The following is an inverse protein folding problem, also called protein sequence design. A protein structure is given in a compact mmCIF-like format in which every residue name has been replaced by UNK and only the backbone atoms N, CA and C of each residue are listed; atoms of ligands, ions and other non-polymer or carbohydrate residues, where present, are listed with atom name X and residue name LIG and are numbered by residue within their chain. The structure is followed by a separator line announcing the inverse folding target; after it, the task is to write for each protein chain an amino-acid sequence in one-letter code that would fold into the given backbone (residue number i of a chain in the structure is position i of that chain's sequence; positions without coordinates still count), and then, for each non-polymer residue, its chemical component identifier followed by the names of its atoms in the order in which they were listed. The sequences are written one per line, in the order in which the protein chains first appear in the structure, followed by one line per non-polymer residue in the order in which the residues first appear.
data_IF_283275127039
#
_entry.id   IF_283275127039
#
_cell.length_a   1.000
_cell.length_b   1.000
_cell.length_c   1.000
_cell.angle_alpha   90.00
_cell.angle_beta   90.00
_cell.angle_gamma   90.00
#
_symmetry.space_group_name_H-M   'P 1'
#
loop_
_entity.id
_entity.type
_entity.pdbx_description
1 polymer ?
#
# COMPACT_ATOMS: atom_id res chain seq x y z
N UNK A 1 42.46 -14.42 -32.57
CA UNK A 1 42.98 -13.64 -31.64
C UNK A 1 43.75 -13.06 -31.70
N UNK A 2 43.24 -11.48 -31.78
CA UNK A 2 43.80 -10.36 -31.37
C UNK A 2 42.33 -9.23 -30.70
N UNK A 3 42.40 -8.44 -29.79
CA UNK A 3 41.46 -7.58 -29.29
C UNK A 3 41.41 -6.01 -30.17
N UNK A 4 40.33 -5.51 -31.12
CA UNK A 4 40.49 -4.56 -31.43
C UNK A 4 38.94 -3.98 -30.58
N UNK A 5 39.19 -3.06 -29.32
CA UNK A 5 37.79 -3.13 -28.52
C UNK A 5 37.13 -1.50 -29.26
N UNK A 6 35.81 -1.55 -29.42
CA UNK A 6 35.44 -0.07 -30.29
C UNK A 6 35.59 0.83 -28.92
N UNK A 7 36.55 2.16 -29.23
CA UNK A 7 36.43 3.50 -28.31
C UNK A 7 35.22 3.84 -27.81
N UNK A 8 35.15 3.92 -26.50
CA UNK A 8 34.24 4.68 -25.76
C UNK A 8 34.21 6.51 -26.44
N UNK A 9 33.12 6.65 -27.48
CA UNK A 9 32.79 8.57 -27.38
C UNK A 9 31.55 7.84 -27.35
N UNK A 10 30.52 8.52 -25.99
CA UNK A 10 28.64 8.88 -26.16
C UNK A 10 28.62 10.77 -26.95
N UNK A 11 27.70 10.16 -27.89
CA UNK A 11 26.83 11.44 -28.71
C UNK A 11 25.27 10.63 -28.98
N UNK A 12 24.68 11.85 -28.63
CA UNK A 12 23.14 11.19 -28.72
C UNK A 12 22.41 10.67 -28.53
N UNK A 13 21.49 10.89 -27.70
CA UNK A 13 20.83 10.16 -26.48
C UNK A 13 19.82 9.15 -27.21
N UNK A 14 19.42 7.40 -26.63
CA UNK A 14 18.58 7.11 -27.25
C UNK A 14 18.24 6.51 -25.88
N UNK A 15 17.56 6.83 -25.30
CA UNK A 15 16.50 6.65 -24.10
C UNK A 15 15.49 5.33 -24.21
N UNK A 16 16.85 4.16 -24.71
CA UNK A 16 16.62 2.83 -24.08
C UNK A 16 16.01 1.90 -22.28
N UNK A 17 15.16 1.60 -22.40
CA UNK A 17 14.37 1.27 -20.88
C UNK A 17 15.63 0.57 -19.81
N UNK A 18 16.03 1.26 -19.08
CA UNK A 18 16.88 1.19 -17.59
C UNK A 18 16.34 -0.35 -16.81
N UNK A 19 16.18 -1.34 -17.21
CA UNK A 19 15.72 -2.74 -16.58
C UNK A 19 16.83 -3.48 -16.18
N UNK A 20 17.80 -2.61 -15.64
CA UNK A 20 18.73 -3.64 -15.23
C UNK A 20 20.65 -3.26 -14.50
N UNK A 21 19.86 -3.07 -12.96
CA UNK A 21 20.88 -2.42 -12.13
C UNK A 21 20.24 -2.58 -10.86
N UNK A 22 18.93 -2.79 -10.96
CA UNK A 22 18.40 -2.65 -9.49
C UNK A 22 18.67 -3.99 -8.35
N UNK A 23 19.42 -5.06 -8.84
CA UNK A 23 19.67 -6.80 -8.42
C UNK A 23 20.74 -6.59 -7.52
N UNK A 24 21.63 -5.39 -7.21
CA UNK A 24 23.12 -5.68 -6.94
C UNK A 24 23.03 -4.93 -5.45
N UNK A 25 22.64 -4.50 -4.77
CA UNK A 25 22.30 -4.46 -3.76
C UNK A 25 21.50 -5.48 -2.70
N UNK A 26 20.64 -5.77 -3.08
CA UNK A 26 19.27 -6.66 -2.32
C UNK A 26 19.93 -7.58 -1.23
N UNK A 27 21.12 -8.40 -1.42
CA UNK A 27 21.94 -9.23 -0.36
C UNK A 27 22.72 -8.52 0.87
N UNK A 28 22.58 -7.15 0.82
CA UNK A 28 23.72 -6.62 2.33
C UNK A 28 22.71 -6.55 3.29
N UNK A 29 21.34 -6.96 3.97
CA UNK A 29 21.44 -7.63 4.40
C UNK A 29 21.52 -8.95 5.28
N UNK A 30 22.27 -9.09 6.15
CA UNK A 30 23.52 -10.20 6.68
C UNK A 30 23.62 -10.47 7.68
N UNK A 31 23.15 -9.83 9.03
CA UNK A 31 23.37 -10.14 10.06
C UNK A 31 22.10 -10.69 10.92
N UNK A 32 22.34 -11.91 11.66
CA UNK A 32 20.78 -12.45 12.13
C UNK A 32 20.39 -11.86 13.57
N UNK A 33 20.93 -10.81 14.18
CA UNK A 33 20.17 -10.09 15.00
C UNK A 33 19.67 -8.73 13.94
N UNK A 34 19.89 -8.19 12.90
CA UNK A 34 19.53 -7.20 12.41
C UNK A 34 18.12 -7.46 11.65
N UNK A 35 18.07 -8.88 11.25
CA UNK A 35 16.78 -9.04 10.83
C UNK A 35 15.51 -9.54 11.53
N UNK A 36 15.69 -9.50 12.84
CA UNK A 36 14.44 -10.00 14.07
C UNK A 36 13.92 -8.31 14.36
N UNK A 37 14.91 -7.93 14.62
CA UNK A 37 14.65 -6.11 14.80
C UNK A 37 14.04 -5.38 13.99
N UNK A 38 14.65 -5.62 12.51
CA UNK A 38 13.37 -5.29 11.69
C UNK A 38 12.36 -5.49 11.07
N UNK A 39 12.14 -7.11 11.38
CA UNK A 39 11.14 -7.60 10.92
C UNK A 39 9.79 -7.76 12.02
N UNK A 40 10.26 -7.23 13.52
CA UNK A 40 9.31 -6.30 14.37
C UNK A 40 8.71 -5.37 14.05
N UNK A 41 9.53 -4.36 13.62
CA UNK A 41 9.26 -2.72 13.60
C UNK A 41 8.35 -2.97 12.55
N UNK A 42 8.27 -4.09 10.99
CA UNK A 42 7.68 -4.12 10.61
C UNK A 42 6.53 -4.56 10.00
N UNK A 43 6.50 -5.44 11.08
CA UNK A 43 5.28 -6.55 11.35
C UNK A 43 3.83 -5.33 12.68
N UNK A 44 4.79 -4.34 13.16
CA UNK A 44 4.04 -3.30 13.95
C UNK A 44 3.61 -1.78 13.25
N UNK A 45 4.55 -1.95 12.32
CA UNK A 45 4.14 -0.90 11.58
C UNK A 45 3.11 -1.09 10.88
N UNK A 46 2.64 -2.67 10.07
CA UNK A 46 1.38 -3.16 9.42
C UNK A 46 0.89 -3.38 10.40
N UNK A 47 0.55 -3.46 11.61
CA UNK A 47 -0.40 -3.75 12.69
C UNK A 47 -1.02 -2.07 13.07
N UNK A 48 -0.21 -0.97 13.63
CA UNK A 48 -0.59 0.25 13.43
C UNK A 48 -1.17 0.67 12.40
N UNK A 49 -1.10 0.77 10.90
CA UNK A 49 -1.47 0.85 9.68
C UNK A 49 -3.02 0.33 9.28
N UNK A 50 -3.39 -0.73 10.11
CA UNK A 50 -4.84 -1.52 9.77
C UNK A 50 -5.60 -1.07 10.89
N UNK A 51 -4.94 -0.82 12.11
CA UNK A 51 -5.62 -0.38 13.56
C UNK A 51 -6.12 1.14 12.99
N UNK A 52 -5.06 1.59 12.55
CA UNK A 52 -5.69 3.81 12.27
C UNK A 52 -7.03 3.53 11.53
N UNK A 53 -6.39 3.38 10.07
CA UNK A 53 -7.40 2.82 8.96
C UNK A 53 -9.40 2.27 9.47
N UNK A 54 -8.81 1.08 10.15
CA UNK A 54 -9.95 0.47 10.77
C UNK A 54 -10.96 1.53 11.65
N UNK A 55 -10.44 1.91 12.61
CA UNK A 55 -10.98 3.25 13.54
C UNK A 55 -11.14 4.30 13.01
N UNK A 56 -10.85 4.73 11.95
CA UNK A 56 -11.31 5.68 10.81
C UNK A 56 -12.40 5.30 10.16
N UNK A 57 -12.85 4.27 9.45
CA UNK A 57 -13.50 3.73 8.64
C UNK A 57 -14.91 3.58 9.39
N UNK A 58 -14.61 2.83 10.77
CA UNK A 58 -15.89 2.24 11.44
C UNK A 58 -16.60 3.76 12.27
N UNK A 59 -15.61 4.69 12.15
CA UNK A 59 -16.52 6.17 13.06
C UNK A 59 -17.37 6.29 11.83
N UNK A 60 -16.25 6.79 10.58
CA UNK A 60 -17.23 7.05 9.85
C UNK A 60 -18.59 6.60 9.12
N UNK A 61 -18.68 4.62 9.22
CA UNK A 61 -19.76 3.70 8.96
C UNK A 61 -20.91 3.81 10.15
N UNK A 62 -20.27 4.97 11.36
CA UNK A 62 -21.32 4.76 12.84
C UNK A 62 -22.20 5.66 12.44
N UNK A 63 -21.72 7.03 12.17
CA UNK A 63 -22.11 8.04 11.37
C UNK A 63 -23.38 8.13 10.37
N UNK A 64 -23.01 7.63 9.03
CA UNK A 64 -23.73 6.94 8.34
C UNK A 64 -25.00 5.89 8.62
N UNK A 65 -24.52 5.16 9.43
CA UNK A 65 -25.61 3.86 9.56
C UNK A 65 -26.54 4.30 10.28
N UNK A 66 -26.18 5.81 11.37
CA UNK A 66 -27.28 5.79 12.67
C UNK A 66 -27.85 6.99 11.66
N UNK A 67 -27.70 7.55 10.79
CA UNK A 67 -28.46 8.53 10.27
C UNK A 67 -28.79 8.38 8.48
N UNK A 68 -28.65 7.17 8.18
CA UNK A 68 -29.42 6.45 7.01
C UNK A 68 -29.88 5.60 7.37
N UNK A 69 -30.42 4.23 8.64
CA UNK A 69 -31.43 3.70 8.58
C UNK A 69 -32.88 4.63 9.20
N UNK A 70 -32.38 5.71 9.94
CA UNK A 70 -33.49 6.51 10.13
C UNK A 70 -34.30 6.73 8.66
N UNK A 71 -33.22 7.86 7.56
CA UNK A 71 -33.63 7.98 6.74
C UNK A 71 -34.77 6.82 5.58
N UNK A 72 -33.97 5.81 5.63
CA UNK A 72 -34.26 4.56 5.19
C UNK A 72 -36.13 4.70 5.30
N UNK A 73 -36.74 4.35 6.90
CA UNK A 73 -37.17 4.25 7.53
C UNK A 73 -38.35 4.87 7.06
N UNK A 74 -38.28 6.64 6.71
CA UNK A 74 -39.12 7.47 6.41
C UNK A 74 -39.48 7.84 4.85
N UNK A 75 -38.12 7.29 3.79
CA UNK A 75 -38.26 6.86 2.47
C UNK A 75 -37.27 5.91 2.12
N UNK A 76 -38.34 4.86 1.91
CA UNK A 76 -37.42 3.32 1.45
C UNK A 76 -36.35 3.73 0.26
N UNK A 77 -36.81 4.66 -0.90
CA UNK A 77 -36.17 4.97 -2.48
C UNK A 77 -34.52 5.24 -1.41
N UNK A 78 -34.52 5.63 -0.73
CA UNK A 78 -33.02 6.34 0.09
C UNK A 78 -31.53 5.07 0.00
N UNK A 79 -32.58 3.95 -0.02
CA UNK A 79 -31.62 2.81 0.30
C UNK A 79 -30.44 2.95 -0.77
N UNK A 80 -30.21 3.24 -1.88
CA UNK A 80 -29.22 3.02 -2.70
C UNK A 80 -28.38 4.22 -2.48
N UNK A 81 -28.84 5.32 -2.20
CA UNK A 81 -27.97 6.50 -1.70
C UNK A 81 -27.27 6.49 -0.33
N UNK A 82 -27.94 5.61 -0.01
CA UNK A 82 -27.50 5.70 1.70
C UNK A 82 -26.54 4.04 1.91
N UNK A 83 -26.76 3.63 0.87
CA UNK A 83 -25.61 2.56 0.35
C UNK A 83 -24.44 2.70 0.16
N UNK A 84 -24.70 3.67 -0.68
CA UNK A 84 -23.31 4.34 -1.63
C UNK A 84 -22.46 5.37 -0.38
N UNK A 85 -23.60 6.11 0.27
CA UNK A 85 -22.66 6.72 1.23
C UNK A 85 -21.34 5.86 2.51
N UNK A 86 -22.44 4.72 2.52
CA UNK A 86 -21.71 3.72 3.71
C UNK A 86 -20.48 2.83 3.04
N UNK A 87 -20.43 3.29 1.64
CA UNK A 87 -19.59 2.42 0.81
C UNK A 87 -18.05 3.46 1.07
N UNK A 88 -18.29 4.62 0.61
CA UNK A 88 -17.10 5.70 0.35
C UNK A 88 -16.24 5.63 1.51
N UNK A 89 -16.15 4.97 2.81
CA UNK A 89 -15.01 4.94 3.91
C UNK A 89 -14.59 3.37 3.76
N UNK A 90 -15.38 2.65 3.10
CA UNK A 90 -14.69 1.24 2.84
C UNK A 90 -13.19 1.42 2.35
N UNK A 91 -13.12 2.07 1.66
CA UNK A 91 -11.93 2.79 0.76
C UNK A 91 -10.52 2.68 1.35
N UNK A 92 -11.07 3.61 2.61
CA UNK A 92 -10.08 3.79 3.38
C UNK A 92 -9.62 2.58 4.20
N UNK A 93 -10.08 2.06 4.35
CA UNK A 93 -9.87 0.32 5.33
C UNK A 93 -9.15 -0.76 4.47
N UNK A 94 -9.22 -0.36 2.83
CA UNK A 94 -8.41 -0.99 1.80
C UNK A 94 -7.52 -0.25 1.73
N UNK A 95 -7.33 0.95 1.77
CA UNK A 95 -5.93 1.36 1.44
C UNK A 95 -4.78 0.97 2.95
N UNK A 96 -5.23 1.11 4.16
CA UNK A 96 -4.55 0.30 5.25
C UNK A 96 -4.47 -1.03 5.21
N UNK A 97 -5.21 -2.07 4.69
CA UNK A 97 -4.65 -3.18 4.71
C UNK A 97 -3.65 -3.23 3.25
N UNK A 98 -3.82 -2.71 2.41
CA UNK A 98 -2.83 -2.97 1.47
C UNK A 98 -1.87 -2.52 1.75
N UNK A 99 -1.43 -0.95 2.34
CA UNK A 99 -0.11 -0.80 3.02
C UNK A 99 0.60 -1.60 4.20
N UNK A 100 -0.05 -2.35 4.95
CA UNK A 100 0.21 -3.77 5.73
C UNK A 100 -0.01 -4.95 5.53
N UNK A 101 -0.07 -5.01 4.14
CA UNK A 101 0.01 -6.42 2.99
C UNK A 101 1.67 -6.10 2.61
N UNK A 102 1.63 -4.88 2.11
CA UNK A 102 2.92 -4.31 1.37
C UNK A 102 4.22 -4.43 2.41
N UNK A 103 3.98 -3.99 3.64
CA UNK A 103 4.66 -4.05 4.81
C UNK A 103 5.10 -5.85 5.00
N UNK A 104 4.78 -6.34 5.33
CA UNK A 104 4.35 -7.89 5.32
C UNK A 104 5.15 -8.63 4.31
N UNK A 105 4.94 -8.33 3.22
CA UNK A 105 5.44 -8.78 1.72
C UNK A 105 6.79 -8.05 1.52
N UNK A 106 7.81 -7.34 2.66
CA UNK A 106 8.94 -6.60 2.36
C UNK A 106 9.98 -6.98 3.73
N UNK A 107 9.18 -8.09 4.50
CA UNK A 107 10.16 -8.69 6.15
C UNK A 107 10.55 -9.87 5.29
#
# INVERSE_FOLDING_TARGET
MLAVGPLFIPAHAQEGGAEGTTAIEKDRQAGSVGYGLRALGLAVGAGIAIAGAGLGTGRAQASVGAGGTGAITEKPELFGNVLLLFAIPETIVVFGFVIAIMLLMRI
#
